data_IF_587951787666
#
_entry.id   IF_587951787666
#
_cell.length_a   1.000
_cell.length_b   1.000
_cell.length_c   1.000
_cell.angle_alpha   90.00
_cell.angle_beta   90.00
_cell.angle_gamma   90.00
#
_symmetry.space_group_name_H-M   'P 1'
#
loop_
_entity.id
_entity.type
_entity.pdbx_description
1 polymer ?
#
# COMPACT_ATOMS: atom_id res chain seq x y z
N UNK A 1 111.42 18.19 -43.30
CA UNK A 1 110.38 17.95 -44.49
C UNK A 1 109.19 16.94 -43.60
N UNK A 2 108.06 16.91 -44.23
CA UNK A 2 107.03 16.24 -44.04
C UNK A 2 106.25 16.38 -42.69
N UNK A 3 105.57 16.67 -42.75
CA UNK A 3 104.33 16.58 -42.07
C UNK A 3 103.34 15.88 -42.59
N UNK A 4 102.72 14.16 -42.21
CA UNK A 4 101.49 13.87 -43.00
C UNK A 4 100.47 13.90 -41.87
N UNK A 5 99.10 15.04 -41.97
CA UNK A 5 97.32 15.24 -41.60
C UNK A 5 96.96 14.05 -42.57
N UNK A 6 96.07 13.20 -41.23
CA UNK A 6 94.55 12.02 -42.15
C UNK A 6 94.14 12.86 -41.90
N UNK A 7 93.03 12.66 -43.03
CA UNK A 7 91.50 13.02 -43.18
C UNK A 7 90.71 12.60 -42.87
N UNK A 8 89.18 13.09 -42.63
CA UNK A 8 88.08 12.18 -42.19
C UNK A 8 87.19 10.95 -43.26
N UNK A 9 87.43 10.10 -42.89
CA UNK A 9 86.38 9.28 -43.49
C UNK A 9 84.98 9.40 -43.91
N UNK A 10 84.70 9.86 -45.25
CA UNK A 10 83.01 10.36 -45.92
C UNK A 10 82.73 9.06 -45.92
N UNK A 11 81.06 8.82 -45.31
CA UNK A 11 80.37 7.98 -45.31
C UNK A 11 79.90 8.22 -46.98
N UNK A 12 79.92 6.77 -47.15
CA UNK A 12 79.27 6.34 -49.07
C UNK A 12 77.81 6.72 -48.56
N UNK A 13 76.73 7.94 -49.26
CA UNK A 13 75.55 7.48 -49.64
C UNK A 13 75.48 6.53 -50.81
N UNK A 14 74.98 5.27 -50.84
CA UNK A 14 74.26 4.43 -51.51
C UNK A 14 72.80 4.60 -51.55
N UNK A 15 72.77 5.53 -53.31
CA UNK A 15 71.32 5.51 -53.58
C UNK A 15 70.40 4.40 -53.82
N UNK A 16 69.36 4.67 -53.27
CA UNK A 16 68.29 3.75 -53.37
C UNK A 16 67.90 3.28 -54.97
N UNK A 17 67.90 1.77 -54.99
CA UNK A 17 67.49 0.94 -55.88
C UNK A 17 66.02 1.21 -56.03
N UNK A 18 65.64 1.43 -57.50
CA UNK A 18 63.71 1.87 -58.33
C UNK A 18 62.98 0.55 -57.95
N UNK A 19 63.65 -0.87 -57.13
CA UNK A 19 63.36 -1.78 -56.91
C UNK A 19 62.97 -1.64 -55.66
N UNK A 20 63.76 -1.33 -54.62
CA UNK A 20 63.73 -1.28 -53.54
C UNK A 20 62.64 -0.39 -52.65
N UNK A 21 62.48 0.73 -53.61
CA UNK A 21 61.69 1.65 -53.02
C UNK A 21 60.36 1.54 -53.63
N UNK A 22 60.07 0.27 -54.78
CA UNK A 22 58.62 -0.05 -55.63
C UNK A 22 58.33 -1.17 -54.60
N UNK A 23 59.36 -1.59 -53.50
CA UNK A 23 58.69 -2.90 -52.42
C UNK A 23 58.60 -1.87 -51.09
N UNK A 24 59.04 -0.88 -51.13
CA UNK A 24 58.71 -0.13 -49.57
C UNK A 24 57.33 0.61 -49.83
N UNK A 25 56.83 0.80 -51.46
CA UNK A 25 55.65 1.77 -51.23
C UNK A 25 54.28 0.56 -50.96
N UNK A 26 55.12 -1.29 -51.55
CA UNK A 26 53.52 -2.15 -51.50
C UNK A 26 53.64 -2.47 -50.08
N UNK A 27 54.97 -2.37 -49.26
CA UNK A 27 54.56 -2.66 -47.83
C UNK A 27 54.07 -1.88 -47.02
N UNK A 28 54.14 -0.30 -47.52
CA UNK A 28 53.11 0.61 -46.59
C UNK A 28 51.97 0.84 -47.02
N UNK A 29 51.38 0.37 -48.66
CA UNK A 29 50.49 -0.04 -48.55
C UNK A 29 49.59 -0.83 -48.04
N UNK A 30 50.37 -2.17 -48.15
CA UNK A 30 49.63 -3.10 -47.48
C UNK A 30 49.71 -2.82 -46.20
N UNK A 31 50.43 -2.41 -45.36
CA UNK A 31 50.11 -1.78 -43.64
C UNK A 31 49.41 -0.83 -43.59
N UNK A 32 49.33 0.26 -44.50
CA UNK A 32 48.46 0.92 -44.70
C UNK A 32 46.58 0.47 -44.64
N UNK A 33 46.52 -0.25 -45.57
CA UNK A 33 45.10 -1.36 -45.75
C UNK A 33 44.98 -1.63 -44.06
N UNK A 34 45.60 -2.97 -43.54
CA UNK A 34 45.58 -3.69 -42.54
C UNK A 34 45.49 -2.66 -41.68
N UNK A 35 46.36 -1.19 -40.96
CA UNK A 35 45.73 -0.07 -40.24
C UNK A 35 44.52 0.39 -40.20
N UNK A 36 43.94 0.57 -41.39
CA UNK A 36 42.29 1.57 -41.97
C UNK A 36 41.55 0.31 -41.73
N UNK A 37 41.52 -0.87 -41.89
CA UNK A 37 40.77 -2.03 -41.80
C UNK A 37 40.33 -2.10 -40.27
N UNK A 38 41.72 -2.32 -39.16
CA UNK A 38 42.09 -2.21 -37.80
C UNK A 38 41.37 -1.20 -36.88
N UNK A 39 41.57 0.48 -37.29
CA UNK A 39 41.05 0.96 -36.86
C UNK A 39 39.63 1.05 -37.10
N UNK A 40 38.94 0.83 -38.26
CA UNK A 40 37.53 0.89 -38.30
C UNK A 40 36.51 -0.30 -37.65
N UNK A 41 37.26 -1.31 -37.44
CA UNK A 41 36.92 -2.24 -36.73
C UNK A 41 36.42 -1.97 -35.67
N UNK A 42 37.88 -0.98 -34.64
CA UNK A 42 38.03 -0.85 -33.49
C UNK A 42 37.02 0.38 -32.76
N UNK A 43 36.75 1.13 -33.70
CA UNK A 43 35.59 2.57 -33.37
C UNK A 43 34.77 1.94 -33.55
N UNK A 44 34.01 0.55 -34.15
CA UNK A 44 32.55 0.23 -34.08
C UNK A 44 32.11 -0.28 -32.36
N UNK A 45 32.87 -0.96 -31.41
CA UNK A 45 32.46 -1.45 -30.62
C UNK A 45 32.45 0.04 -29.72
N UNK A 46 33.21 1.39 -29.91
CA UNK A 46 33.16 2.40 -28.70
C UNK A 46 31.66 2.93 -28.74
N UNK A 47 30.97 2.77 -30.04
CA UNK A 47 29.64 3.77 -30.20
C UNK A 47 28.76 2.85 -30.13
N UNK A 48 28.65 1.26 -29.73
CA UNK A 48 27.58 0.52 -29.31
C UNK A 48 27.31 0.41 -27.59
N UNK A 49 29.28 0.57 -27.11
CA UNK A 49 28.67 1.15 -25.58
C UNK A 49 28.19 2.68 -25.19
N UNK A 50 28.69 3.75 -25.81
CA UNK A 50 28.06 4.67 -25.78
C UNK A 50 26.59 4.45 -26.02
N UNK A 51 25.71 4.19 -26.90
CA UNK A 51 24.60 4.02 -26.93
C UNK A 51 24.07 3.25 -25.87
N UNK A 52 24.51 2.54 -25.92
CA UNK A 52 23.75 1.31 -24.38
C UNK A 52 24.05 2.48 -23.35
N UNK A 53 24.94 3.05 -22.82
CA UNK A 53 25.05 3.67 -22.18
C UNK A 53 23.80 5.13 -22.19
N UNK A 54 23.51 5.57 -23.09
CA UNK A 54 21.88 6.67 -23.39
C UNK A 54 20.59 5.87 -23.18
N UNK A 55 20.99 4.76 -23.66
CA UNK A 55 19.30 3.83 -23.20
C UNK A 55 19.46 3.39 -21.75
N UNK A 56 20.10 3.14 -20.95
CA UNK A 56 20.30 3.24 -20.14
C UNK A 56 20.21 4.32 -18.75
N UNK A 57 20.63 5.25 -19.39
CA UNK A 57 20.28 6.55 -18.92
C UNK A 57 19.01 6.95 -18.84
N UNK A 58 18.34 6.91 -19.75
CA UNK A 58 16.76 7.51 -20.25
C UNK A 58 16.18 6.21 -19.51
N UNK A 59 16.10 4.87 -19.95
CA UNK A 59 15.73 3.96 -18.88
C UNK A 59 15.70 4.05 -17.26
N UNK A 60 16.48 4.81 -16.67
CA UNK A 60 16.52 4.95 -15.65
C UNK A 60 15.86 6.34 -15.07
N UNK A 61 15.64 7.17 -15.80
CA UNK A 61 14.76 8.42 -16.49
C UNK A 61 13.39 8.22 -16.28
N UNK A 62 12.97 7.00 -17.35
CA UNK A 62 11.30 6.46 -17.15
C UNK A 62 11.20 5.62 -15.58
N UNK A 63 11.78 4.94 -15.03
CA UNK A 63 11.70 4.23 -13.96
C UNK A 63 11.71 5.50 -12.85
N UNK A 64 12.48 6.53 -12.72
CA UNK A 64 12.43 7.52 -11.46
C UNK A 64 11.12 8.67 -12.30
N UNK A 65 10.71 8.73 -13.17
CA UNK A 65 9.36 9.28 -13.25
C UNK A 65 8.13 8.86 -12.85
N UNK A 66 8.13 7.49 -12.88
CA UNK A 66 7.12 6.74 -12.56
C UNK A 66 7.11 6.66 -10.83
N UNK A 67 7.88 6.85 -10.26
CA UNK A 67 8.23 7.22 -8.50
C UNK A 67 7.38 8.45 -7.94
N UNK A 68 7.72 9.52 -9.11
CA UNK A 68 7.34 11.02 -9.30
C UNK A 68 5.78 10.99 -9.35
N UNK A 69 5.20 10.57 -10.35
CA UNK A 69 4.10 11.21 -10.71
C UNK A 69 2.85 10.02 -11.23
N UNK A 70 3.59 8.49 -10.82
CA UNK A 70 2.39 7.60 -10.93
C UNK A 70 1.55 6.70 -11.72
N UNK A 71 2.43 7.04 -12.85
CA UNK A 71 2.32 6.75 -14.74
C UNK A 71 3.82 7.07 -15.48
N UNK A 72 3.55 5.63 -16.27
CA UNK A 72 4.90 6.21 -17.24
C UNK A 72 4.66 7.74 -18.36
N UNK A 73 5.81 7.85 -18.44
CA UNK A 73 5.95 9.18 -19.12
C UNK A 73 5.09 8.93 -20.72
N UNK A 74 4.39 9.59 -21.40
CA UNK A 74 3.97 9.88 -22.62
C UNK A 74 4.77 10.25 -23.61
N UNK A 75 4.70 9.46 -24.74
CA UNK A 75 5.84 9.69 -25.65
C UNK A 75 5.48 11.38 -25.88
N UNK A 76 6.56 11.91 -26.68
CA UNK A 76 6.74 13.15 -27.69
C UNK A 76 6.42 12.69 -28.90
N UNK A 77 5.39 13.83 -29.18
CA UNK A 77 5.27 14.07 -30.83
C UNK A 77 5.96 14.77 -31.48
N UNK A 78 7.20 15.54 -30.73
CA UNK A 78 7.74 16.25 -31.71
C UNK A 78 9.04 16.46 -30.99
N UNK A 79 10.41 16.47 -31.50
CA UNK A 79 11.53 17.10 -31.07
C UNK A 79 12.36 17.98 -29.61
N UNK A 80 11.41 18.70 -29.21
CA UNK A 80 10.83 19.68 -28.36
C UNK A 80 10.97 18.87 -27.21
N UNK A 81 10.39 17.35 -26.65
CA UNK A 81 10.98 16.99 -25.66
C UNK A 81 10.21 16.59 -24.72
N UNK A 82 9.14 17.10 -25.38
CA UNK A 82 7.62 17.11 -24.03
C UNK A 82 6.80 15.90 -24.00
N UNK A 83 6.02 15.87 -23.20
CA UNK A 83 5.15 14.52 -23.20
C UNK A 83 3.95 14.84 -24.54
N UNK A 84 3.33 14.62 -25.24
CA UNK A 84 2.11 14.35 -25.45
C UNK A 84 1.30 13.19 -25.46
N UNK A 85 0.24 13.37 -24.00
CA UNK A 85 -0.58 12.32 -23.71
C UNK A 85 -1.85 12.64 -24.76
N UNK A 86 -2.37 13.79 -25.39
CA UNK A 86 -3.25 13.93 -26.35
C UNK A 86 -2.93 13.07 -27.48
N UNK A 87 -2.10 12.93 -28.20
CA UNK A 87 -1.40 12.17 -28.91
C UNK A 87 -1.25 10.02 -28.50
N UNK A 88 -2.30 9.65 -29.46
CA UNK A 88 -2.08 8.00 -29.24
C UNK A 88 -1.63 7.22 -30.30
N UNK A 89 -1.01 8.16 -31.23
CA UNK A 89 -0.93 7.92 -32.73
C UNK A 89 0.47 6.86 -32.50
N UNK A 90 0.45 6.25 -33.66
CA UNK A 90 2.00 5.79 -34.12
C UNK A 90 3.43 7.19 -34.40
N UNK A 91 2.95 7.97 -34.20
CA UNK A 91 3.47 9.74 -34.71
C UNK A 91 4.30 9.86 -33.24
N UNK A 92 3.98 9.64 -32.19
CA UNK A 92 4.22 10.10 -30.84
C UNK A 92 4.90 8.97 -30.51
N UNK A 93 6.27 8.69 -31.27
CA UNK A 93 7.84 7.89 -30.80
C UNK A 93 8.63 8.65 -30.32
N UNK A 94 8.43 9.57 -30.24
CA UNK A 94 10.04 9.93 -29.25
C UNK A 94 10.14 10.08 -27.76
N UNK A 95 10.99 9.86 -27.18
CA UNK A 95 11.36 9.88 -25.97
C UNK A 95 11.08 11.53 -25.22
N UNK A 96 10.28 11.91 -23.80
CA UNK A 96 10.53 13.08 -24.15
C UNK A 96 11.47 13.43 -23.06
N UNK A 97 12.47 13.89 -23.69
CA UNK A 97 13.38 13.91 -22.72
C UNK A 97 13.52 15.24 -22.20
N UNK A 98 12.85 16.38 -22.21
CA UNK A 98 12.35 17.56 -21.17
C UNK A 98 11.79 17.05 -20.63
N UNK A 99 10.97 16.37 -20.51
CA UNK A 99 9.37 16.15 -19.42
C UNK A 99 10.46 15.24 -18.11
N UNK A 100 11.03 14.54 -18.62
CA UNK A 100 12.29 13.50 -18.18
C UNK A 100 13.63 14.45 -17.41
N UNK A 101 13.68 15.25 -17.75
CA UNK A 101 14.67 15.86 -16.51
C UNK A 101 16.43 15.67 -17.86
N UNK A 102 16.08 15.00 -19.16
CA UNK A 102 17.63 14.66 -19.87
C UNK A 102 17.88 15.66 -20.79
N UNK A 103 19.15 15.51 -21.08
CA UNK A 103 19.22 16.64 -22.07
C UNK A 103 19.38 16.34 -23.51
N UNK A 104 18.74 17.47 -24.05
CA UNK A 104 18.96 17.39 -25.69
C UNK A 104 19.29 16.42 -26.53
N UNK A 105 20.40 16.06 -26.10
CA UNK A 105 20.96 14.75 -26.79
C UNK A 105 20.70 13.76 -26.64
N UNK A 106 19.31 13.33 -25.83
CA UNK A 106 18.40 12.14 -25.88
C UNK A 106 17.29 12.20 -26.71
N UNK A 107 16.80 13.93 -27.40
CA UNK A 107 15.80 13.57 -28.36
C UNK A 107 15.55 13.07 -29.59
N UNK A 108 16.76 12.16 -29.81
CA UNK A 108 16.69 10.80 -31.16
C UNK A 108 16.36 9.96 -30.96
N UNK A 109 16.36 9.54 -29.33
CA UNK A 109 15.60 8.23 -28.59
C UNK A 109 14.21 8.41 -29.15
N UNK A 110 13.98 7.28 -29.86
CA UNK A 110 12.51 6.47 -30.20
C UNK A 110 11.83 6.40 -28.72
N UNK A 111 10.58 6.07 -28.15
CA UNK A 111 10.02 5.61 -26.87
C UNK A 111 8.72 5.50 -27.58
N UNK A 112 7.95 4.08 -27.14
CA UNK A 112 6.84 3.54 -26.87
C UNK A 112 6.34 2.81 -25.34
N UNK A 113 5.78 3.10 -25.14
CA UNK A 113 4.14 3.11 -23.95
C UNK A 113 3.26 2.06 -24.59
N UNK A 114 3.11 1.51 -23.25
CA UNK A 114 1.63 0.79 -23.92
C UNK A 114 0.76 1.28 -23.16
N UNK A 115 0.06 1.43 -23.80
CA UNK A 115 -1.68 2.86 -23.81
C UNK A 115 -3.06 1.37 -23.90
N UNK A 116 -2.98 0.07 -24.08
CA UNK A 116 -3.91 -0.66 -24.68
C UNK A 116 -5.04 -0.62 -23.81
N UNK A 117 -6.06 -0.27 -24.57
CA UNK A 117 -7.25 0.00 -23.86
C UNK A 117 -7.58 0.43 -22.66
N UNK A 118 -8.04 -0.64 -21.83
CA UNK A 118 -8.32 -0.76 -20.13
C UNK A 118 -7.02 -0.56 -19.05
N UNK A 119 -5.76 -0.72 -20.18
CA UNK A 119 -4.19 -0.61 -19.33
C UNK A 119 -3.43 0.19 -19.65
N UNK A 120 -3.70 2.00 -19.84
CA UNK A 120 -3.34 2.62 -20.24
C UNK A 120 -2.32 2.67 -19.16
N UNK A 121 -0.70 2.53 -19.06
CA UNK A 121 0.03 2.82 -18.11
C UNK A 121 0.50 4.36 -18.19
N UNK A 122 0.75 5.29 -19.38
CA UNK A 122 0.54 6.32 -19.19
C UNK A 122 -0.31 7.41 -18.94
N UNK A 123 -1.55 6.68 -18.17
CA UNK A 123 -2.29 7.64 -18.11
C UNK A 123 -2.78 7.22 -16.46
N UNK A 124 -3.09 8.59 -15.67
CA UNK A 124 -3.28 8.57 -13.85
C UNK A 124 -4.02 6.97 -13.72
N UNK A 125 -3.81 6.24 -12.89
CA UNK A 125 -5.13 5.16 -12.83
C UNK A 125 -5.97 5.48 -11.97
N UNK A 126 -7.30 4.88 -11.88
CA UNK A 126 -8.30 4.93 -10.83
C UNK A 126 -7.51 4.63 -9.20
N UNK A 127 -7.84 5.37 -8.29
CA UNK A 127 -8.13 4.69 -7.29
C UNK A 127 -8.62 3.71 -7.25
N UNK A 128 -8.23 2.80 -6.41
CA UNK A 128 -8.20 0.91 -6.14
C UNK A 128 -7.91 0.49 -5.01
N UNK A 129 -6.70 0.92 -4.45
CA UNK A 129 -5.82 0.96 -3.49
C UNK A 129 -5.97 1.86 -1.90
N UNK A 130 -7.30 1.03 -1.46
CA UNK A 130 -7.64 1.50 -0.60
C UNK A 130 -7.48 0.74 1.06
N UNK A 131 -6.87 1.73 2.53
CA UNK A 131 -5.97 1.27 3.19
C UNK A 131 -7.15 0.32 4.70
N UNK A 132 -8.29 0.98 4.02
CA UNK A 132 -9.58 0.43 4.34
C UNK A 132 -10.46 -1.13 3.74
N UNK A 133 -9.76 -1.27 2.69
CA UNK A 133 -10.41 -2.64 2.03
C UNK A 133 -11.68 -2.02 1.13
N UNK A 134 -12.00 -0.73 1.40
CA UNK A 134 -13.46 0.17 0.86
C UNK A 134 -14.50 -0.80 1.90
N UNK A 135 -14.22 -1.40 3.35
CA UNK A 135 -15.49 -1.49 3.80
C UNK A 135 -16.09 -0.33 4.51
N UNK A 136 -16.86 -0.57 4.16
CA UNK A 136 -17.85 0.33 5.16
C UNK A 136 -18.13 0.26 6.92
N UNK A 137 -17.50 1.22 7.26
CA UNK A 137 -17.41 1.20 8.77
C UNK A 137 -18.94 1.79 9.28
N UNK A 138 -20.03 1.81 8.44
CA UNK A 138 -21.14 2.45 9.00
C UNK A 138 -22.42 1.15 9.20
N UNK A 139 -23.12 1.48 9.75
CA UNK A 139 -23.55 2.63 10.92
C UNK A 139 -22.13 2.85 11.80
N UNK A 140 -21.89 4.16 11.92
CA UNK A 140 -20.87 4.26 12.78
C UNK A 140 -20.26 3.89 14.20
N UNK A 141 -18.94 3.42 14.46
CA UNK A 141 -19.03 2.19 15.40
C UNK A 141 -19.86 2.70 16.20
N UNK A 142 -20.52 1.71 17.22
CA UNK A 142 -22.18 3.15 18.23
C UNK A 142 -21.09 3.17 18.96
N UNK A 143 -21.05 4.75 18.90
CA UNK A 143 -20.57 5.36 20.11
C UNK A 143 -21.12 4.62 21.30
N UNK A 144 -20.60 3.57 21.44
CA UNK A 144 -20.70 3.55 22.62
C UNK A 144 -21.31 4.41 23.82
N UNK A 145 -22.81 4.55 24.39
CA UNK A 145 -22.85 5.69 25.18
C UNK A 145 -22.64 5.74 26.28
N UNK A 146 -21.18 5.79 26.43
CA UNK A 146 -20.36 5.77 27.61
C UNK A 146 -20.19 7.56 27.43
N UNK A 147 -21.59 8.21 27.52
CA UNK A 147 -20.97 9.53 27.66
C UNK A 147 -20.51 10.19 29.29
N UNK A 148 -20.24 9.19 30.46
CA UNK A 148 -19.45 9.81 31.22
C UNK A 148 -17.96 9.75 31.20
N UNK A 149 -17.36 8.80 30.19
CA UNK A 149 -15.94 8.29 30.25
C UNK A 149 -15.23 9.00 29.45
N UNK A 150 -14.61 9.43 30.18
CA UNK A 150 -13.56 10.74 29.75
C UNK A 150 -12.29 10.04 28.27
N UNK A 151 -12.11 8.39 28.99
CA UNK A 151 -10.98 7.53 27.81
C UNK A 151 -11.57 6.78 26.94
N UNK A 152 -12.54 6.28 27.32
CA UNK A 152 -13.46 5.57 26.03
C UNK A 152 -13.77 6.58 25.48
N UNK A 153 -14.54 7.86 25.23
CA UNK A 153 -14.62 8.83 24.07
C UNK A 153 -13.47 9.44 23.57
N UNK A 154 -12.18 9.56 24.26
CA UNK A 154 -11.24 9.90 23.09
C UNK A 154 -10.60 9.04 22.57
N UNK A 155 -10.63 7.71 23.10
CA UNK A 155 -10.48 6.40 22.18
C UNK A 155 -11.10 6.65 21.01
N UNK A 156 -12.55 6.30 21.02
CA UNK A 156 -13.63 6.63 20.02
C UNK A 156 -13.51 7.84 19.30
N UNK A 157 -13.02 8.90 19.24
CA UNK A 157 -13.08 9.94 18.62
C UNK A 157 -11.43 9.90 17.65
N UNK A 158 -10.08 9.15 18.38
CA UNK A 158 -9.40 9.14 17.81
C UNK A 158 -9.77 8.08 16.68
N UNK A 159 -10.37 6.63 16.82
CA UNK A 159 -10.86 5.93 16.48
C UNK A 159 -12.07 6.59 14.71
N UNK A 160 -12.36 7.23 15.03
CA UNK A 160 -13.54 8.19 14.24
C UNK A 160 -12.55 8.60 13.31
N UNK A 161 -11.75 9.27 13.52
CA UNK A 161 -10.63 10.30 12.64
C UNK A 161 -9.95 9.46 12.02
N UNK A 162 -9.46 8.31 12.50
CA UNK A 162 -8.64 7.30 11.56
C UNK A 162 -9.82 6.82 10.24
N UNK A 163 -11.11 6.61 10.75
CA UNK A 163 -11.89 6.12 9.74
C UNK A 163 -12.24 7.32 8.68
N UNK A 164 -12.48 8.82 9.59
CA UNK A 164 -12.24 9.81 8.49
C UNK A 164 -11.18 9.70 7.08
N UNK A 165 -10.10 9.27 8.06
CA UNK A 165 -8.99 9.97 7.35
C UNK A 165 -8.82 8.46 6.30
N UNK A 166 -8.95 7.03 6.13
CA UNK A 166 -9.10 6.19 5.38
C UNK A 166 -10.06 6.63 4.61
N UNK A 167 -11.05 7.19 5.04
CA UNK A 167 -12.15 7.45 3.42
C UNK A 167 -12.08 8.36 2.81
N UNK A 168 -11.11 9.23 3.20
CA UNK A 168 -10.66 10.56 2.15
C UNK A 168 -9.20 9.74 1.94
N UNK A 169 -9.11 9.18 2.10
CA UNK A 169 -7.86 7.78 0.95
C UNK A 169 -8.13 7.16 -0.22
N UNK A 170 -9.84 7.15 -0.27
CA UNK A 170 -10.32 6.14 -0.92
C UNK A 170 -10.49 6.78 -2.85
N UNK A 171 -10.21 8.57 -2.55
CA UNK A 171 -10.31 9.36 -3.58
C UNK A 171 -8.93 9.66 -4.54
N UNK A 172 -7.51 9.50 -3.34
CA UNK A 172 -6.34 9.76 -3.83
C UNK A 172 -5.87 8.31 -4.51
N UNK A 173 -5.46 9.18 -5.64
CA UNK A 173 -4.45 8.05 -6.62
C UNK A 173 -3.02 8.56 -6.37
N UNK A 174 -2.29 6.72 -5.95
CA UNK A 174 -1.11 6.89 -5.47
C UNK A 174 -0.25 5.91 -6.51
N UNK A 175 1.42 5.97 -6.15
CA UNK A 175 1.79 4.77 -7.16
C UNK A 175 1.32 3.36 -6.55
N UNK A 176 0.19 2.58 -5.65
CA UNK A 176 -0.37 1.37 -5.54
C UNK A 176 -1.36 1.02 -6.56
N UNK A 177 -1.83 2.33 -6.92
CA UNK A 177 -2.76 2.16 -8.17
C UNK A 177 -2.44 1.64 -9.44
N UNK A 178 -1.13 2.63 -9.28
CA UNK A 178 -0.61 1.95 -10.59
C UNK A 178 -0.05 0.76 -10.79
N UNK A 179 0.62 0.33 -9.34
CA UNK A 179 0.93 -1.16 -9.32
C UNK A 179 0.17 -2.32 -9.68
N UNK A 180 -1.20 -1.72 -9.39
CA UNK A 180 -2.23 -2.37 -9.20
C UNK A 180 -2.52 -2.54 -11.08
N UNK A 181 -2.15 -1.71 -11.81
CA UNK A 181 -2.67 -1.54 -13.17
C UNK A 181 -1.42 -2.11 -13.98
N UNK A 182 -0.38 -2.02 -13.43
CA UNK A 182 0.83 -2.56 -14.04
C UNK A 182 1.06 -4.63 -13.90
N UNK A 183 0.59 -4.46 -12.96
CA UNK A 183 0.60 -6.32 -12.85
C UNK A 183 -0.98 -6.66 -13.02
N UNK A 184 -2.21 -5.66 -13.34
CA UNK A 184 -2.90 -6.10 -14.15
C UNK A 184 -2.75 -6.69 -15.44
N UNK A 185 -1.81 -5.19 -16.42
CA UNK A 185 -1.24 -5.48 -17.87
C UNK A 185 -0.37 -7.08 -17.41
N UNK A 186 0.39 -7.48 -16.42
CA UNK A 186 1.22 -8.24 -16.83
C UNK A 186 0.82 -9.99 -16.84
N UNK A 187 -0.66 -9.85 -15.69
CA UNK A 187 -1.22 -10.97 -16.18
C UNK A 187 -2.34 -10.70 -17.40
N UNK A 188 -2.54 -10.15 -17.89
CA UNK A 188 -3.42 -9.96 -19.40
C UNK A 188 -2.88 -9.04 -20.53
N UNK A 189 -1.67 -9.88 -20.49
CA UNK A 189 -0.55 -9.53 -22.23
C UNK A 189 -1.26 -9.67 -23.42
N UNK A 190 -2.40 -10.45 -23.63
CA UNK A 190 -2.97 -10.14 -24.92
C UNK A 190 -4.16 -9.70 -25.36
N UNK A 191 -3.85 -8.31 -23.80
CA UNK A 191 -5.10 -7.45 -24.39
C UNK A 191 -4.94 -6.49 -25.73
N UNK A 192 -6.26 -6.10 -25.94
CA UNK A 192 -5.68 -5.76 -27.12
C UNK A 192 -5.25 -4.04 -27.20
N UNK A 193 -4.50 -4.03 -28.36
CA UNK A 193 -3.90 -2.75 -28.31
C UNK A 193 -2.53 -2.53 -26.89
N UNK A 194 -2.21 -3.77 -26.17
CA UNK A 194 -1.11 -4.20 -25.96
C UNK A 194 0.27 -3.49 -26.80
N UNK A 195 0.83 -2.31 -26.32
CA UNK A 195 2.39 -2.41 -27.23
C UNK A 195 3.22 -4.01 -27.05
N UNK A 196 3.98 -3.94 -28.15
CA UNK A 196 4.67 -5.38 -28.61
C UNK A 196 6.10 -4.59 -29.06
N UNK A 197 7.05 -5.80 -28.46
CA UNK A 197 8.20 -5.79 -28.92
C UNK A 197 8.58 -7.27 -29.64
N UNK A 198 9.07 -7.13 -31.33
CA UNK A 198 8.79 -8.24 -31.81
C UNK A 198 8.68 -8.20 -33.21
N UNK A 199 8.39 -9.13 -34.14
CA UNK A 199 8.12 -9.40 -35.71
C UNK A 199 6.50 -9.68 -35.14
N UNK A 200 5.56 -9.99 -36.94
CA UNK A 200 4.81 -10.44 -37.02
C UNK A 200 4.21 -11.74 -36.44
N UNK A 201 5.10 -12.39 -36.00
CA UNK A 201 4.81 -14.05 -35.61
C UNK A 201 5.41 -14.21 -34.47
N UNK A 202 6.30 -13.17 -33.80
CA UNK A 202 6.93 -13.50 -32.48
C UNK A 202 7.44 -12.13 -32.03
N UNK A 203 6.17 -11.95 -30.98
CA UNK A 203 6.43 -10.76 -30.55
C UNK A 203 5.91 -11.01 -28.88
N UNK A 204 6.75 -10.27 -27.62
CA UNK A 204 5.99 -10.34 -26.21
C UNK A 204 5.83 -8.96 -25.97
N UNK A 205 4.37 -9.12 -25.13
CA UNK A 205 4.37 -7.54 -24.46
C UNK A 205 4.93 -7.00 -23.38
N UNK A 206 5.33 -5.82 -23.93
CA UNK A 206 5.62 -4.37 -23.10
C UNK A 206 5.28 -3.50 -22.70
N UNK A 207 5.73 -3.10 -21.38
CA UNK A 207 5.49 -2.04 -20.57
C UNK A 207 5.94 -0.42 -21.34
N UNK A 208 6.98 -0.52 -21.71
CA UNK A 208 7.67 0.58 -22.54
C UNK A 208 8.54 -0.12 -23.42
N UNK A 209 9.16 0.51 -24.74
CA UNK A 209 10.46 0.39 -25.26
C UNK A 209 11.03 1.92 -25.75
N UNK A 210 12.41 1.77 -25.37
CA UNK A 210 13.23 2.88 -25.50
C UNK A 210 14.14 2.23 -27.12
N UNK A 211 14.40 3.24 -28.22
CA UNK A 211 15.30 2.54 -28.81
C UNK A 211 16.00 3.52 -29.82
N UNK A 212 17.33 3.48 -30.09
CA UNK A 212 18.62 4.72 -30.25
C UNK A 212 18.41 4.54 -31.54
N UNK A 213 18.32 5.64 -32.84
CA UNK A 213 18.16 5.49 -34.23
C UNK A 213 19.76 5.05 -34.96
N UNK A 214 20.39 3.90 -34.04
CA UNK A 214 21.72 3.63 -34.61
C UNK A 214 22.93 5.22 -34.64
N UNK A 215 23.73 4.33 -35.39
CA UNK A 215 25.31 5.48 -35.31
C UNK A 215 24.95 6.44 -36.82
N UNK A 216 23.81 5.47 -37.75
CA UNK A 216 23.42 6.26 -39.05
C UNK A 216 22.96 7.56 -38.29
N UNK A 217 22.26 7.48 -37.33
CA UNK A 217 21.16 8.73 -36.78
C UNK A 217 19.51 7.95 -37.23
N UNK A 218 19.79 7.32 -38.09
CA UNK A 218 17.90 7.23 -39.17
C UNK A 218 17.36 5.82 -37.75
N UNK A 219 16.15 6.05 -37.63
CA UNK A 219 14.93 4.96 -37.06
C UNK A 219 14.76 4.11 -38.23
N UNK A 220 15.31 2.90 -38.37
CA UNK A 220 14.85 2.03 -39.13
C UNK A 220 13.72 0.57 -38.73
N UNK A 221 13.45 0.99 -37.58
CA UNK A 221 12.23 0.05 -36.70
C UNK A 221 10.92 -0.29 -37.68
N UNK A 222 10.47 -0.89 -36.90
CA UNK A 222 8.96 -1.42 -37.22
C UNK A 222 7.78 -0.20 -37.42
N UNK A 223 8.17 0.39 -36.15
CA UNK A 223 7.48 1.67 -35.98
C UNK A 223 7.85 2.93 -36.47
N UNK A 224 8.21 3.21 -37.74
CA UNK A 224 8.44 4.47 -38.61
C UNK A 224 7.24 4.77 -39.28
N UNK A 225 6.86 5.78 -39.47
CA UNK A 225 5.95 6.07 -39.94
C UNK A 225 5.57 5.68 -41.03
N UNK A 226 4.39 5.21 -41.99
CA UNK A 226 4.41 4.25 -42.77
C UNK A 226 4.56 2.38 -42.90
N UNK A 227 5.65 2.02 -41.80
CA UNK A 227 5.71 1.05 -41.30
C UNK A 227 4.60 -0.24 -41.21
N UNK A 228 4.55 -1.32 -40.68
CA UNK A 228 3.56 -2.49 -40.75
C UNK A 228 3.54 -2.10 -39.60
N UNK A 229 2.16 -1.01 -39.87
CA UNK A 229 1.60 -1.18 -38.89
C UNK A 229 0.92 -1.07 -37.29
N UNK A 230 1.11 -0.49 -36.45
CA UNK A 230 0.73 -0.60 -35.08
C UNK A 230 1.33 -1.08 -33.79
N UNK A 231 1.91 0.03 -33.14
CA UNK A 231 2.45 -0.14 -31.68
C UNK A 231 3.92 -1.12 -31.21
N UNK A 232 4.45 -1.82 -32.66
CA UNK A 232 5.37 -2.57 -32.40
C UNK A 232 6.55 -2.00 -32.57
N UNK A 233 7.91 -2.49 -31.84
CA UNK A 233 8.97 -2.27 -31.72
C UNK A 233 9.10 -3.28 -32.57
N UNK A 234 10.97 -3.32 -32.63
CA UNK A 234 11.70 -4.50 -33.17
C UNK A 234 12.23 -5.13 -31.95
N UNK A 235 12.48 -6.11 -31.34
CA UNK A 235 12.97 -6.73 -30.26
C UNK A 235 14.29 -6.44 -30.47
N UNK A 236 14.55 -6.25 -28.75
CA UNK A 236 15.93 -6.46 -28.08
C UNK A 236 16.89 -6.95 -28.52
N UNK A 237 17.96 -6.92 -29.36
CA UNK A 237 18.47 -7.87 -30.25
C UNK A 237 18.66 -7.94 -31.35
N UNK A 238 17.64 -7.36 -32.13
CA UNK A 238 17.60 -8.02 -33.50
C UNK A 238 19.01 -7.70 -34.05
N UNK A 239 19.20 -8.78 -34.72
CA UNK A 239 20.83 -8.66 -35.75
C UNK A 239 20.82 -7.69 -36.69
N UNK A 240 21.64 -6.97 -36.82
CA UNK A 240 21.84 -5.42 -36.96
C UNK A 240 22.83 -6.32 -38.67
N UNK A 241 22.09 -5.17 -39.40
CA UNK A 241 22.10 -5.76 -41.05
C UNK A 241 22.82 -3.83 -41.41
N UNK A 242 22.58 -3.92 -43.05
CA UNK A 242 23.50 -2.76 -43.46
C UNK A 242 22.40 -1.41 -43.81
N UNK A 243 21.07 -1.66 -43.06
CA UNK A 243 19.76 -1.31 -43.24
C UNK A 243 18.62 -1.22 -41.65
N UNK A 244 19.56 -1.90 -40.75
CA UNK A 244 19.29 -1.45 -39.89
C UNK A 244 20.12 -1.40 -38.62
N UNK A 245 20.45 -0.42 -37.81
CA UNK A 245 21.70 -0.09 -37.00
C UNK A 245 21.26 -0.13 -35.71
N UNK A 246 19.42 -0.01 -35.47
CA UNK A 246 18.94 0.45 -34.53
C UNK A 246 18.85 -0.37 -33.13
N UNK A 247 19.58 0.24 -32.19
CA UNK A 247 19.01 -0.88 -30.63
C UNK A 247 18.58 0.23 -29.56
N UNK A 248 17.64 -1.39 -29.41
CA UNK A 248 16.01 -1.09 -28.38
C UNK A 248 16.25 -1.52 -26.86
N UNK A 249 15.94 -0.93 -25.76
CA UNK A 249 15.98 -1.95 -24.78
C UNK A 249 14.08 -1.85 -24.28
N UNK A 250 13.81 -3.17 -24.31
CA UNK A 250 11.82 -2.85 -24.21
C UNK A 250 12.25 -3.92 -22.19
N UNK A 251 11.27 -3.50 -21.50
CA UNK A 251 10.74 -3.61 -20.28
C UNK A 251 9.80 -4.22 -20.46
N UNK A 252 9.56 -5.47 -19.71
CA UNK A 252 7.73 -6.27 -19.42
C UNK A 252 7.34 -5.16 -18.63
N UNK A 253 5.91 -5.68 -18.54
CA UNK A 253 5.20 -5.12 -17.27
C UNK A 253 5.64 -5.88 -16.04
N UNK A 254 5.66 -6.99 -16.07
CA UNK A 254 6.37 -8.11 -15.11
C UNK A 254 7.36 -7.83 -14.22
N UNK A 255 8.34 -7.21 -15.15
CA UNK A 255 9.90 -6.75 -14.74
C UNK A 255 9.82 -5.83 -14.96
N UNK A 256 8.63 -4.69 -14.78
CA UNK A 256 8.92 -3.47 -14.17
C UNK A 256 8.19 -3.31 -12.96
N UNK A 257 7.38 -4.19 -12.90
CA UNK A 257 6.57 -4.32 -11.17
C UNK A 257 7.51 -4.98 -10.80
N UNK A 258 8.80 -5.28 -10.35
CA UNK A 258 9.62 -5.90 -9.96
C UNK A 258 10.90 -4.99 -9.60
N UNK A 259 11.51 -4.11 -10.54
CA UNK A 259 12.04 -3.26 -10.28
C UNK A 259 11.47 -1.84 -9.63
N UNK A 260 10.27 -1.51 -9.53
CA UNK A 260 9.56 -0.50 -8.86
C UNK A 260 9.09 -0.97 -7.56
N UNK A 261 9.38 -2.74 -7.43
CA UNK A 261 8.86 -3.43 -6.12
C UNK A 261 7.56 -3.02 -5.53
N UNK A 262 6.68 -3.17 -6.96
CA UNK A 262 5.23 -3.17 -6.23
C UNK A 262 4.84 -4.67 -5.63
N UNK A 263 4.99 -5.52 -5.83
CA UNK A 263 5.00 -6.62 -4.82
C UNK A 263 5.01 -6.51 -3.58
N UNK A 264 6.24 -5.96 -2.80
CA UNK A 264 6.16 -6.07 -1.49
C UNK A 264 5.55 -4.43 -1.13
N UNK A 265 5.11 -3.61 -1.77
CA UNK A 265 4.26 -2.70 -0.86
C UNK A 265 3.13 -2.71 -1.31
N UNK A 266 2.38 -3.62 -2.33
CA UNK A 266 0.73 -3.96 -2.45
C UNK A 266 0.56 -4.51 -0.96
N UNK A 267 2.11 -5.60 -1.34
CA UNK A 267 1.39 -6.89 0.54
C UNK A 267 1.56 -6.03 1.72
N UNK A 268 2.65 -5.37 1.79
CA UNK A 268 2.42 -4.55 3.06
C UNK A 268 1.09 -3.58 3.28
N UNK A 269 0.75 -3.11 2.36
CA UNK A 269 -0.48 -2.36 2.39
C UNK A 269 -1.75 -3.20 2.61
N UNK A 270 -1.73 -4.53 2.19
CA UNK A 270 -3.10 -5.64 1.93
C UNK A 270 -3.01 -6.01 3.54
N UNK A 271 -1.52 -6.68 3.76
CA UNK A 271 -1.80 -7.11 5.44
C UNK A 271 -2.16 -5.59 6.43
N UNK A 272 -1.76 -4.60 6.28
CA UNK A 272 -2.02 -3.97 7.17
C UNK A 272 -3.48 -3.28 7.07
N UNK A 273 -4.37 -3.81 6.02
CA UNK A 273 -5.63 -3.24 5.63
C UNK A 273 -6.62 -4.49 6.28
N UNK A 274 -5.99 -5.66 6.19
CA UNK A 274 -6.15 -6.89 6.75
C UNK A 274 -6.07 -6.90 8.38
N UNK A 275 -5.30 -6.55 8.72
CA UNK A 275 -4.87 -6.12 10.34
C UNK A 275 -5.98 -5.14 10.89
N UNK A 276 -6.14 -4.21 10.26
CA UNK A 276 -7.39 -3.39 10.91
C UNK A 276 -8.38 -4.12 10.77
N UNK A 277 -9.03 -4.40 9.16
CA UNK A 277 -9.79 -5.37 9.42
C UNK A 277 -10.44 -6.19 10.70
N UNK A 278 -9.06 -6.77 11.00
CA UNK A 278 -9.74 -7.45 11.91
C UNK A 278 -9.56 -7.00 13.44
N UNK A 279 -8.93 -6.26 13.58
CA UNK A 279 -9.23 -5.33 14.07
C UNK A 279 -10.61 -4.68 14.57
N UNK A 280 -11.69 -4.44 13.28
CA UNK A 280 -12.79 -3.59 13.62
C UNK A 280 -14.11 -5.18 13.78
N UNK A 281 -13.22 -5.59 13.28
CA UNK A 281 -14.39 -6.90 13.61
C UNK A 281 -14.18 -7.20 15.51
N UNK A 282 -12.92 -7.12 15.93
CA UNK A 282 -13.37 -6.93 17.46
C UNK A 282 -13.60 -5.81 18.23
N UNK A 283 -13.60 -4.73 17.49
CA UNK A 283 -14.68 -3.82 17.91
C UNK A 283 -16.03 -4.06 17.97
N UNK A 284 -16.42 -4.71 16.80
CA UNK A 284 -17.93 -4.98 16.75
C UNK A 284 -18.28 -6.06 17.66
N UNK A 285 -17.37 -7.13 18.14
CA UNK A 285 -17.86 -8.05 19.18
C UNK A 285 -17.54 -7.01 20.37
N UNK A 286 -16.95 -6.39 20.56
CA UNK A 286 -16.60 -5.42 22.35
C UNK A 286 -17.81 -4.88 22.51
N UNK A 287 -18.81 -4.83 21.15
CA UNK A 287 -19.71 -3.87 20.85
C UNK A 287 -21.01 -4.57 21.46
N UNK A 288 -21.47 -5.36 20.91
CA UNK A 288 -22.28 -6.75 21.51
C UNK A 288 -21.81 -7.18 22.75
N UNK A 289 -20.68 -7.34 23.33
CA UNK A 289 -20.59 -7.66 24.46
C UNK A 289 -20.90 -6.81 25.59
N UNK A 290 -20.87 -5.50 25.08
CA UNK A 290 -20.96 -4.14 26.02
C UNK A 290 -22.26 -3.82 26.67
N UNK A 291 -23.44 -4.11 25.55
CA UNK A 291 -24.84 -4.06 25.32
C UNK A 291 -25.17 -5.08 26.50
N UNK A 292 -24.78 -5.91 26.50
CA UNK A 292 -24.62 -7.05 27.24
C UNK A 292 -24.88 -6.98 29.19
N UNK A 293 -23.76 -6.29 29.27
CA UNK A 293 -23.13 -5.78 30.57
C UNK A 293 -23.90 -4.58 30.94
N UNK A 294 -23.93 -4.06 30.13
CA UNK A 294 -25.28 -2.88 30.79
C UNK A 294 -26.47 -3.36 30.99
N UNK A 295 -26.97 -4.14 30.30
CA UNK A 295 -28.17 -4.86 30.97
C UNK A 295 -28.16 -5.48 32.20
N UNK A 296 -27.06 -6.43 32.34
CA UNK A 296 -26.38 -6.71 34.06
C UNK A 296 -26.82 -5.90 34.55
N UNK A 297 -25.74 -4.61 34.41
CA UNK A 297 -25.96 -3.93 35.45
C UNK A 297 -27.49 -3.29 35.74
N UNK A 298 -28.10 -3.11 34.84
CA UNK A 298 -29.21 -2.39 35.01
C UNK A 298 -30.11 -3.39 35.71
N UNK A 299 -30.11 -4.77 35.28
CA UNK A 299 -30.72 -5.96 36.16
C UNK A 299 -30.16 -5.83 37.38
N UNK A 300 -29.08 -5.81 37.98
CA UNK A 300 -28.45 -5.93 39.36
C UNK A 300 -28.99 -4.76 40.47
N UNK A 301 -28.99 -3.63 39.44
CA UNK A 301 -29.51 -2.15 40.02
C UNK A 301 -31.29 -2.79 40.63
N UNK A 302 -31.73 -3.11 39.72
CA UNK A 302 -33.52 -3.61 40.06
C UNK A 302 -33.38 -4.07 41.08
N UNK A 303 -32.87 -5.48 40.92
CA UNK A 303 -32.46 -6.50 42.19
C UNK A 303 -32.15 -6.16 43.64
N UNK A 304 -31.21 -5.01 43.51
CA UNK A 304 -30.59 -4.01 44.85
C UNK A 304 -32.23 -3.28 45.22
N UNK A 305 -33.01 -2.59 44.14
CA UNK A 305 -34.26 -1.78 44.73
C UNK A 305 -35.34 -2.78 45.67
N UNK A 306 -35.13 -4.09 44.08
CA UNK A 306 -36.36 -4.94 44.87
C UNK A 306 -35.48 -5.80 46.19
N UNK A 307 -34.84 -5.67 46.60
CA UNK A 307 -34.29 -6.31 48.08
C UNK A 307 -34.22 -5.04 49.05
N UNK A 308 -33.73 -3.80 48.76
CA UNK A 308 -34.31 -2.73 49.90
C UNK A 308 -35.70 -2.25 49.69
N UNK A 309 -36.93 -3.05 48.75
CA UNK A 309 -37.95 -2.61 49.50
C UNK A 309 -38.49 -4.44 50.05
N UNK A 310 -37.73 -5.38 49.92
CA UNK A 310 -37.80 -6.77 50.59
C UNK A 310 -38.04 -6.65 51.95
N UNK A 311 -36.31 -5.69 52.49
CA UNK A 311 -36.01 -5.41 53.84
C UNK A 311 -37.17 -4.62 54.35
N UNK A 312 -37.37 -3.40 53.67
CA UNK A 312 -38.27 -2.57 54.14
C UNK A 312 -40.14 -3.16 54.36
N UNK A 313 -40.08 -4.45 53.55
CA UNK A 313 -41.64 -4.87 53.55
C UNK A 313 -41.42 -6.04 55.14
N UNK A 314 -39.72 -6.30 54.62
CA UNK A 314 -40.11 -7.68 55.89
C UNK A 314 -39.94 -6.70 57.11
N UNK A 315 -39.27 -5.53 57.03
CA UNK A 315 -39.19 -4.87 58.54
C UNK A 315 -40.88 -4.38 58.99
N UNK A 316 -41.88 -4.07 58.08
CA UNK A 316 -42.95 -3.63 58.55
C UNK A 316 -43.66 -5.08 58.52
N UNK A 317 -43.49 -6.59 58.30
CA UNK A 317 -44.08 -7.36 58.70
C UNK A 317 -43.83 -7.40 59.85
N UNK A 318 -42.26 -7.44 60.55
CA UNK A 318 -41.67 -7.39 61.41
C UNK A 318 -42.44 -6.62 62.62
N UNK A 319 -42.57 -5.41 62.43
CA UNK A 319 -43.13 -4.24 63.01
C UNK A 319 -44.79 -4.37 63.15
N UNK A 320 -45.05 -4.82 62.45
CA UNK A 320 -46.76 -5.79 62.49
C UNK A 320 -46.71 -7.15 63.47
N UNK A 321 -46.01 -8.16 63.19
CA UNK A 321 -45.74 -9.08 64.27
C UNK A 321 -45.32 -8.38 65.66
N UNK A 322 -44.84 -7.58 65.50
CA UNK A 322 -44.34 -6.90 67.23
C UNK A 322 -45.43 -5.62 67.47
N UNK A 323 -46.58 -5.28 66.39
CA UNK A 323 -47.62 -4.57 67.22
C UNK A 323 -48.67 -5.42 67.38
N UNK A 324 -49.12 -6.64 66.64
CA UNK A 324 -50.02 -7.58 67.14
C UNK A 324 -49.70 -8.30 68.51
N UNK A 325 -48.29 -8.67 68.54
CA UNK A 325 -48.45 -9.36 70.06
C UNK A 325 -48.16 -8.06 70.89
N UNK A 326 -48.20 -6.87 70.23
CA UNK A 326 -48.55 -6.03 72.15
C UNK A 326 -50.30 -5.59 71.82
N UNK A 327 -50.90 -5.73 70.84
CA UNK A 327 -52.50 -6.33 70.96
C UNK A 327 -53.18 -6.73 71.55
N UNK A 328 -52.38 -7.92 71.57
CA UNK A 328 -52.82 -9.57 71.93
C UNK A 328 -52.10 -9.39 73.52
N UNK A 329 -51.07 -8.58 74.06
CA UNK A 329 -50.89 -8.49 75.35
C UNK A 329 -52.17 -7.51 75.98
N UNK A 330 -52.37 -6.23 75.07
CA UNK A 330 -53.14 -6.05 76.06
C UNK A 330 -54.89 -6.26 76.30
N UNK A 331 -55.41 -7.23 74.99
CA UNK A 331 -56.07 -8.33 74.86
C UNK A 331 -56.97 -9.21 76.50
N UNK A 332 -55.06 -9.87 76.52
CA UNK A 332 -54.95 -10.93 77.85
C UNK A 332 -55.12 -10.14 79.34
N UNK A 333 -54.86 -8.60 79.52
CA UNK A 333 -55.30 -7.79 80.51
C UNK A 333 -56.58 -7.50 80.96
N UNK A 334 -57.45 -7.80 80.09
CA UNK A 334 -59.01 -7.16 80.23
C UNK A 334 -59.56 -8.73 80.50
N UNK A 335 -59.54 -10.01 80.41
CA UNK A 335 -60.15 -10.85 80.77
C UNK A 335 -59.51 -11.74 81.85
N UNK A 336 -60.29 -11.66 83.21
CA UNK A 336 -60.79 -12.32 83.75
C UNK A 336 -61.62 -13.22 83.52
N UNK A 337 -60.97 -14.87 83.29
CA UNK A 337 -61.49 -16.33 83.27
C UNK A 337 -61.41 -16.91 81.57
N UNK A 338 -60.20 -17.52 81.76
CA UNK A 338 -60.08 -18.55 81.27
C UNK A 338 -60.76 -18.44 79.37
N UNK A 339 -59.79 -18.63 78.64
CA UNK A 339 -59.02 -19.93 77.48
C UNK A 339 -58.01 -19.64 76.96
N UNK A 340 -57.22 -21.06 77.20
CA UNK A 340 -55.68 -21.57 76.98
C UNK A 340 -55.40 -21.31 75.58
N UNK A 341 -55.87 -20.52 74.30
CA UNK A 341 -55.33 -21.04 73.60
C UNK A 341 -54.51 -19.90 72.35
N UNK A 342 -54.62 -18.77 73.19
CA UNK A 342 -53.81 -17.47 72.39
C UNK A 342 -52.15 -17.44 72.68
N UNK A 343 -51.82 -18.03 73.62
CA UNK A 343 -50.26 -17.75 73.64
C UNK A 343 -49.13 -18.64 73.38
N UNK A 344 -49.47 -19.59 71.96
CA UNK A 344 -48.47 -20.32 71.12
C UNK A 344 -48.32 -19.38 69.85
N UNK A 345 -48.79 -18.62 69.24
CA UNK A 345 -48.73 -18.19 67.86
C UNK A 345 -48.30 -16.27 68.10
N UNK A 346 -48.00 -15.63 68.95
CA UNK A 346 -47.25 -14.72 68.55
C UNK A 346 -45.86 -14.83 68.71
N UNK A 347 -45.42 -15.96 69.86
CA UNK A 347 -43.38 -16.00 69.83
C UNK A 347 -43.20 -16.79 68.40
N UNK A 348 -44.11 -17.88 67.67
CA UNK A 348 -43.67 -18.06 66.30
C UNK A 348 -43.62 -16.61 65.31
N UNK A 349 -44.58 -15.89 65.38
CA UNK A 349 -44.59 -14.94 64.51
C UNK A 349 -43.57 -14.19 64.47
N UNK A 350 -42.96 -13.88 65.51
CA UNK A 350 -41.53 -12.55 65.74
C UNK A 350 -40.49 -13.87 65.24
N UNK A 351 -40.06 -15.14 66.23
CA UNK A 351 -39.37 -15.41 65.58
C UNK A 351 -39.11 -15.73 63.62
N UNK A 352 -40.03 -16.17 63.27
CA UNK A 352 -39.84 -15.87 61.51
C UNK A 352 -40.16 -14.73 60.92
N UNK A 353 -40.73 -13.50 61.57
CA UNK A 353 -39.95 -12.02 61.25
C UNK A 353 -39.17 -11.75 60.74
N UNK A 354 -38.46 -11.97 62.02
CA UNK A 354 -36.88 -12.17 62.74
C UNK A 354 -36.17 -12.67 61.62
N UNK A 355 -36.59 -13.92 61.14
CA UNK A 355 -36.02 -15.02 60.26
C UNK A 355 -36.04 -14.17 58.78
N UNK A 356 -37.01 -13.94 58.18
CA UNK A 356 -37.42 -13.12 57.28
C UNK A 356 -36.67 -11.51 57.03
N UNK A 357 -36.54 -10.90 57.90
CA UNK A 357 -35.45 -9.66 58.23
C UNK A 357 -34.18 -10.13 57.92
N UNK A 358 -33.55 -11.16 58.72
CA UNK A 358 -32.39 -11.55 58.47
C UNK A 358 -32.37 -12.31 57.12
N UNK A 359 -33.18 -13.03 56.17
CA UNK A 359 -33.19 -13.03 54.91
C UNK A 359 -32.95 -12.29 54.19
N UNK A 360 -33.76 -11.22 53.85
CA UNK A 360 -33.75 -9.77 53.63
C UNK A 360 -32.50 -9.48 53.77
N UNK A 361 -32.11 -9.42 55.09
CA UNK A 361 -30.74 -8.27 55.03
C UNK A 361 -29.45 -9.26 54.19
N UNK A 362 -29.78 -10.48 54.29
CA UNK A 362 -28.48 -11.03 53.47
C UNK A 362 -28.82 -11.35 52.25
N UNK A 363 -29.69 -11.16 51.42
CA UNK A 363 -29.97 -11.32 50.32
C UNK A 363 -29.78 -9.58 50.38
N UNK A 364 -30.09 -8.40 50.34
CA UNK A 364 -29.36 -6.87 50.54
C UNK A 364 -27.98 -7.21 50.04
N UNK A 365 -27.07 -7.88 51.30
CA UNK A 365 -25.71 -8.03 51.40
C UNK A 365 -25.52 -8.64 50.09
N UNK A 366 -26.07 -9.79 49.68
CA UNK A 366 -25.66 -10.52 48.19
C UNK A 366 -25.91 -9.15 47.28
N UNK A 367 -27.01 -8.83 46.89
CA UNK A 367 -27.09 -7.91 45.55
C UNK A 367 -26.61 -6.61 46.09
N UNK A 368 -26.04 -6.17 47.49
CA UNK A 368 -24.76 -5.08 47.20
C UNK A 368 -23.91 -5.59 46.46
N UNK A 369 -22.77 -6.60 46.99
CA UNK A 369 -22.06 -7.39 46.38
C UNK A 369 -22.03 -8.07 44.80
N UNK A 370 -23.13 -8.46 44.74
CA UNK A 370 -23.29 -8.49 42.74
C UNK A 370 -23.10 -7.16 42.38
N UNK A 371 -23.66 -6.12 43.01
CA UNK A 371 -23.84 -4.67 42.34
C UNK A 371 -22.14 -4.45 42.14
N UNK A 372 -21.36 -4.27 42.85
CA UNK A 372 -20.16 -3.78 43.26
C UNK A 372 -19.05 -5.10 42.27
N UNK A 373 -19.81 -5.53 42.12
CA UNK A 373 -18.88 -7.18 41.26
C UNK A 373 -19.25 -7.09 39.57
N UNK A 374 -20.56 -6.20 39.51
CA UNK A 374 -20.69 -5.58 38.03
C UNK A 374 -20.22 -4.82 38.12
N UNK A 375 -20.19 -3.51 38.59
CA UNK A 375 -19.37 -2.31 38.99
C UNK A 375 -17.49 -2.90 38.25
N UNK A 376 -17.43 -3.55 39.19
CA UNK A 376 -15.81 -3.65 38.79
C UNK A 376 -15.64 -4.31 37.51
N UNK A 377 -16.23 -5.76 37.32
CA UNK A 377 -16.15 -5.65 35.69
C UNK A 377 -17.14 -4.42 34.59
N UNK A 378 -17.30 -3.58 34.73
CA UNK A 378 -17.74 -2.80 33.80
C UNK A 378 -16.43 -1.75 33.77
N UNK A 379 -15.85 -1.15 34.85
CA UNK A 379 -14.36 -0.87 34.67
C UNK A 379 -13.41 -1.27 34.01
N UNK A 380 -13.20 -2.66 34.29
CA UNK A 380 -12.13 -3.68 33.70
C UNK A 380 -13.03 -4.08 31.97
N UNK A 381 -14.08 -4.08 32.10
CA UNK A 381 -14.20 -3.83 30.59
C UNK A 381 -13.93 -2.02 30.05
N UNK A 382 -13.97 -1.57 30.43
CA UNK A 382 -13.71 -0.08 29.84
C UNK A 382 -12.38 -0.22 29.30
N UNK A 383 -11.97 -0.49 30.24
CA UNK A 383 -10.04 -0.59 30.22
C UNK A 383 -10.24 -1.35 28.46
N UNK A 384 -10.89 -2.85 28.40
CA UNK A 384 -10.81 -3.34 27.17
C UNK A 384 -11.13 -3.11 26.44
N UNK A 385 -12.35 -2.00 26.17
CA UNK A 385 -12.82 -0.84 24.72
C UNK A 385 -11.65 -0.47 24.51
N UNK A 386 -10.66 0.48 25.48
CA UNK A 386 -9.90 1.57 25.03
C UNK A 386 -9.00 0.91 24.45
N UNK A 387 -8.40 -0.90 24.67
CA UNK A 387 -7.33 -1.15 24.19
C UNK A 387 -7.51 -1.93 22.53
N UNK A 388 -9.14 -2.13 22.49
CA UNK A 388 -9.85 -2.28 21.35
C UNK A 388 -9.72 -1.34 20.32
N UNK A 389 -10.40 0.09 20.36
CA UNK A 389 -10.37 0.77 20.06
C UNK A 389 -8.68 1.73 19.66
N UNK A 390 -7.64 1.59 20.40
CA UNK A 390 -6.66 2.33 19.94
C UNK A 390 -5.67 1.14 18.74
N UNK A 391 -6.39 0.00 19.39
CA UNK A 391 -5.50 -1.38 18.65
C UNK A 391 -6.06 -1.24 17.09
N UNK A 392 -7.24 -1.15 16.65
CA UNK A 392 -7.95 -0.83 15.66
C UNK A 392 -7.45 0.37 14.89
N UNK A 393 -7.50 1.86 15.80
CA UNK A 393 -6.85 3.36 15.30
C UNK A 393 -5.28 2.94 14.96
N UNK A 394 -4.19 2.05 15.51
CA UNK A 394 -3.15 1.95 15.07
C UNK A 394 -2.98 1.30 13.97
N UNK A 395 -3.80 -0.09 13.71
CA UNK A 395 -3.59 -0.87 12.54
C UNK A 395 -4.46 -0.05 11.10
N UNK A 396 -5.59 1.24 11.47
CA UNK A 396 -5.85 1.51 10.59
C UNK A 396 -4.79 3.07 10.29
N UNK A 397 -4.25 3.56 10.84
CA UNK A 397 -3.11 4.61 10.79
C UNK A 397 -1.92 3.96 9.85
N UNK A 398 -1.29 2.61 10.20
CA UNK A 398 -0.23 2.24 9.80
C UNK A 398 -0.76 1.74 8.57
N UNK A 399 -1.85 1.42 8.08
CA UNK A 399 -2.51 1.14 6.50
C UNK A 399 -2.61 2.40 6.24
N UNK A 400 -2.75 3.78 6.71
CA UNK A 400 -3.15 4.71 6.02
C UNK A 400 -1.82 5.66 5.77
N UNK A 401 -0.65 5.28 6.47
CA UNK A 401 0.63 5.61 6.20
C UNK A 401 1.30 4.89 4.79
N UNK A 402 1.14 3.43 5.01
CA UNK A 402 1.52 3.00 3.59
C UNK A 402 0.89 3.41 2.46
N UNK A 403 -0.31 3.63 2.51
CA UNK A 403 -1.29 4.28 1.26
C UNK A 403 -0.48 5.96 0.90
N UNK A 404 -0.59 6.72 2.02
CA UNK A 404 0.55 7.89 1.94
C UNK A 404 1.43 7.73 1.15
N UNK A 405 2.46 7.07 1.59
CA UNK A 405 3.83 6.90 1.06
C UNK A 405 3.76 5.89 -0.39
N UNK A 406 2.86 5.57 -1.02
CA UNK A 406 2.74 5.22 -2.07
C UNK A 406 3.80 4.27 -2.70
N UNK A 407 4.63 4.96 -3.61
CA UNK A 407 5.95 4.34 -4.49
C UNK A 407 6.88 5.07 -3.43
N UNK A 408 7.00 5.47 -2.92
CA UNK A 408 8.43 6.39 -2.00
C UNK A 408 8.89 4.94 -0.96
N UNK A 409 10.16 5.64 -1.03
CA UNK A 409 10.93 5.06 -0.40
C UNK A 409 10.72 4.86 1.56
#
# INVERSE_FOLDING_TARGET
MRADAQLPSRLRQTGLSLVELGVAMAIVGVIGIITWRWVADTRAPMDRTAIMGQLTEAQAAVEGFVLANHRLPCAASGTNGTEDCGNTSAAAVLLPWRTLGLPSRMGQLHYGVNRGASLDLASAPTASAFPDLNINYTPAIPVLALSTDAGVNAAAAALTGAITAANGRRAVINGLDWCRVVRRLAANPTAAGVLTAGNLTASIPVAFVIAHPGVNGVFEGSNVPGGAAGFRFDMPGRAQDSNFDDLSVAVGAGDLASRIGCVPRLGAMQAAAQGAYTAYDNVRVVQEYWSLRVFDIEQAQSALEAAETGVIMAAMNAALAAGSAALAVASAANTEGITIFGLVLSAANVVTAAVEVGFAADDLIEAQKALQDSKDKELASRAYVIEVFETFTQALTAANRLDEKGLNP
#
